data_IF_926386751381
#
_entry.id   IF_926386751381
#
_cell.length_a   1.000
_cell.length_b   1.000
_cell.length_c   1.000
_cell.angle_alpha   90.00
_cell.angle_beta   90.00
_cell.angle_gamma   90.00
#
_symmetry.space_group_name_H-M   'P 1'
#
loop_
_entity.id
_entity.type
_entity.pdbx_description
1 polymer ?
#
# COMPACT_ATOMS: atom_id res chain seq x y z
N UNK A 1 -12.46 -12.88 -1.75
CA UNK A 1 -12.39 -12.10 -0.26
C UNK A 1 -11.63 -11.89 0.51
N UNK A 2 -11.05 -10.66 0.35
CA UNK A 2 -10.10 -10.37 1.13
C UNK A 2 -9.94 -11.16 2.56
N UNK A 3 -8.76 -11.87 3.12
CA UNK A 3 -9.17 -12.72 4.11
C UNK A 3 -8.73 -11.87 5.52
N UNK A 4 -9.59 -12.03 6.55
CA UNK A 4 -9.45 -11.30 7.50
C UNK A 4 -8.16 -10.82 8.24
N UNK A 5 -7.63 -11.78 8.26
CA UNK A 5 -6.06 -11.74 8.80
C UNK A 5 -5.56 -10.24 8.28
N UNK A 6 -5.52 -10.14 6.78
CA UNK A 6 -5.18 -9.64 5.84
C UNK A 6 -5.77 -7.93 6.40
N UNK A 7 -6.78 -7.97 6.34
CA UNK A 7 -7.44 -6.71 6.33
C UNK A 7 -6.85 -6.42 8.09
N UNK A 8 -6.91 -7.15 9.20
CA UNK A 8 -7.04 -6.81 10.11
C UNK A 8 -5.30 -5.72 10.61
N UNK A 9 -3.93 -6.48 9.62
CA UNK A 9 -2.78 -6.01 9.74
C UNK A 9 -2.81 -4.81 9.11
N UNK A 10 -3.76 -4.66 7.77
CA UNK A 10 -3.50 -3.82 7.06
C UNK A 10 -4.51 -2.00 7.87
N UNK A 11 -5.37 -2.35 8.68
CA UNK A 11 -6.38 -1.61 9.68
C UNK A 11 -5.10 -1.27 10.37
N UNK A 12 -4.37 -2.28 11.16
CA UNK A 12 -3.73 -1.52 12.33
C UNK A 12 -2.47 -0.68 11.52
N UNK A 13 -2.10 -0.90 10.62
CA UNK A 13 -1.00 -0.16 10.05
C UNK A 13 -1.73 1.34 9.65
N UNK A 14 -2.78 1.19 8.45
CA UNK A 14 -3.54 2.43 8.17
C UNK A 14 -3.86 3.20 8.91
N UNK A 15 -5.23 2.64 10.21
CA UNK A 15 -5.39 3.60 10.64
C UNK A 15 -5.11 4.15 11.85
N UNK A 16 -3.37 3.39 12.10
CA UNK A 16 -2.84 4.19 12.84
C UNK A 16 -1.75 5.46 12.63
N UNK A 17 -2.23 5.83 11.88
CA UNK A 17 -1.60 7.15 11.16
C UNK A 17 -2.80 8.36 11.01
N UNK A 18 -2.34 9.26 11.30
CA UNK A 18 -3.20 10.68 11.54
C UNK A 18 -4.50 10.93 10.93
N UNK A 19 -5.26 10.98 11.05
CA UNK A 19 -6.65 11.74 10.41
C UNK A 19 -6.80 10.32 9.40
N UNK A 20 -6.41 9.25 8.96
CA UNK A 20 -6.74 8.17 8.30
C UNK A 20 -8.01 7.68 8.63
N UNK A 21 -9.34 7.64 7.64
CA UNK A 21 -10.12 6.96 7.73
C UNK A 21 -9.90 5.42 6.46
N UNK A 22 -11.28 4.54 6.93
CA UNK A 22 -11.58 3.35 6.14
C UNK A 22 -12.74 3.81 5.07
N UNK A 23 -12.58 2.96 3.84
CA UNK A 23 -14.35 2.85 3.47
C UNK A 23 -14.33 1.60 2.54
N UNK A 24 -15.41 1.77 2.01
CA UNK A 24 -15.46 0.18 1.27
C UNK A 24 -15.10 1.32 -0.38
N UNK A 25 -14.45 0.25 -1.09
CA UNK A 25 -14.20 0.72 -2.48
C UNK A 25 -14.94 -0.03 -2.99
N UNK A 26 -15.35 0.42 -4.70
CA UNK A 26 -16.02 -0.62 -5.68
C UNK A 26 -15.81 -1.91 -5.81
N UNK A 27 -14.70 -2.14 -5.24
CA UNK A 27 -13.92 -3.75 -4.93
C UNK A 27 -12.88 -3.32 -3.85
N UNK A 28 -12.75 -4.07 -2.79
CA UNK A 28 -11.96 -4.39 -1.79
C UNK A 28 -12.22 -2.75 -0.76
N UNK A 29 -11.57 -2.81 -0.01
CA UNK A 29 -11.34 -1.53 0.91
C UNK A 29 -10.27 -1.18 1.22
N UNK A 30 -10.15 0.63 1.13
CA UNK A 30 -9.06 1.54 0.89
C UNK A 30 -8.91 2.10 1.77
N UNK A 31 -8.03 3.14 2.22
CA UNK A 31 -7.63 4.07 3.06
C UNK A 31 -7.60 4.94 2.98
N UNK A 32 -8.12 6.51 3.40
CA UNK A 32 -8.00 7.76 3.08
C UNK A 32 -7.38 8.76 3.81
N UNK A 33 -6.58 9.75 3.34
CA UNK A 33 -6.55 11.00 4.10
C UNK A 33 -6.91 12.13 3.40
N UNK A 34 -7.61 12.79 3.84
CA UNK A 34 -8.37 13.97 3.18
C UNK A 34 -8.82 13.62 1.55
N UNK A 35 -9.45 12.90 1.52
CA UNK A 35 -10.35 12.45 0.53
C UNK A 35 -9.49 11.64 -1.02
N UNK A 36 -7.89 11.30 -0.09
CA UNK A 36 -7.11 10.87 -1.65
C UNK A 36 -6.61 9.59 -0.62
N UNK A 37 -6.98 8.59 -1.69
CA UNK A 37 -6.58 7.13 -1.22
C UNK A 37 -5.15 6.75 -1.46
N UNK A 38 -4.47 6.35 -0.29
CA UNK A 38 -3.51 6.18 -0.35
C UNK A 38 -3.02 4.60 -0.03
N UNK A 39 -4.02 3.38 0.00
CA UNK A 39 -4.13 2.43 -0.24
C UNK A 39 -5.05 1.92 -0.25
N UNK A 40 -5.10 0.82 -0.58
CA UNK A 40 -6.22 -0.11 -1.61
C UNK A 40 -5.53 -1.63 -1.64
N UNK A 41 -6.84 -2.33 -0.82
CA UNK A 41 -6.65 -4.12 -0.77
C UNK A 41 -7.71 -4.57 -1.82
N UNK A 42 -7.75 -5.42 -2.20
CA UNK A 42 -8.39 -5.98 -3.24
C UNK A 42 -8.23 -7.57 -3.77
N UNK A 43 -9.05 -8.26 -4.07
CA UNK A 43 -8.73 -9.81 -4.69
C UNK A 43 -9.21 -9.67 -6.15
N UNK A 44 -8.25 -10.48 -6.51
CA UNK A 44 -8.51 -10.60 -8.20
C UNK A 44 -8.90 -12.13 -7.95
N UNK A 45 -9.60 -12.31 -8.71
CA UNK A 45 -10.15 -13.42 -9.02
C UNK A 45 -11.18 -13.62 -10.46
N UNK A 46 -10.73 -14.82 -11.01
CA UNK A 46 -11.30 -15.22 -12.52
C UNK A 46 -11.16 -14.49 -13.38
N UNK A 47 -10.11 -13.41 -13.00
CA UNK A 47 -9.56 -12.37 -14.11
C UNK A 47 -10.32 -10.91 -13.83
N UNK A 48 -11.03 -10.88 -12.63
CA UNK A 48 -11.84 -9.64 -12.14
C UNK A 48 -10.45 -9.12 -10.86
N UNK A 49 -11.45 -7.98 -10.84
CA UNK A 49 -11.35 -6.66 -11.93
C UNK A 49 -10.28 -6.99 -13.13
N UNK A 50 -10.72 -6.67 -14.18
CA UNK A 50 -9.79 -6.75 -15.52
C UNK A 50 -8.73 -5.88 -15.08
N UNK A 51 -9.01 -4.60 -14.90
CA UNK A 51 -7.37 -3.56 -15.11
C UNK A 51 -6.19 -4.40 -14.00
N UNK A 52 -6.63 -5.42 -12.77
CA UNK A 52 -6.07 -5.56 -12.06
C UNK A 52 -5.64 -6.63 -12.49
N UNK A 53 -6.27 -7.31 -12.94
CA UNK A 53 -5.86 -9.06 -13.58
C UNK A 53 -4.49 -8.38 -14.47
N UNK A 54 -4.90 -7.91 -15.25
CA UNK A 54 -3.69 -7.42 -16.13
C UNK A 54 -2.36 -7.11 -15.90
N UNK A 55 -2.25 -5.95 -14.95
CA UNK A 55 -1.68 -5.47 -14.31
C UNK A 55 -0.60 -6.19 -13.60
N UNK A 56 -1.51 -7.03 -12.94
CA UNK A 56 -0.55 -8.03 -12.18
C UNK A 56 -0.23 -8.94 -13.08
N UNK A 57 -0.70 -9.52 -13.92
CA UNK A 57 -0.10 -10.66 -14.86
C UNK A 57 -1.09 -12.27 -13.84
N UNK A 58 -2.34 -12.29 -13.58
CA UNK A 58 -2.98 -13.03 -12.50
C UNK A 58 -4.14 -12.88 -13.02
N UNK A 59 -4.93 -14.19 -12.89
CA UNK A 59 -6.64 -14.34 -13.01
C UNK A 59 -6.73 -14.67 -11.59
N UNK A 60 -5.53 -14.57 -10.48
CA UNK A 60 -6.31 -14.90 -9.21
C UNK A 60 -6.37 -16.49 -9.30
N UNK A 61 -6.48 -16.64 -8.13
CA UNK A 61 -7.25 -15.66 -6.78
C UNK A 61 -5.46 -15.03 -6.13
N UNK A 62 -5.88 -13.63 -5.96
CA UNK A 62 -4.48 -13.22 -5.58
C UNK A 62 -5.05 -12.20 -4.77
N UNK A 63 -4.22 -11.43 -3.72
CA UNK A 63 -4.37 -10.62 -2.85
C UNK A 63 -3.45 -9.24 -3.36
N UNK A 64 -4.07 -8.16 -3.76
CA UNK A 64 -3.58 -6.85 -4.04
C UNK A 64 -3.99 -5.68 -3.10
N UNK A 65 -2.13 -5.16 -2.86
CA UNK A 65 -2.17 -4.26 -1.90
C UNK A 65 -2.26 -2.66 -3.17
N UNK A 66 -2.72 -1.96 -3.42
CA UNK A 66 -2.39 -0.47 -4.36
C UNK A 66 -2.12 0.53 -3.05
N UNK A 67 -1.01 1.13 -3.50
CA UNK A 67 -0.25 2.63 -2.43
C UNK A 67 0.21 3.39 -3.52
N UNK A 68 0.35 4.72 -3.23
CA UNK A 68 1.43 5.53 -4.13
C UNK A 68 2.80 5.66 -3.59
N UNK A 69 3.65 5.84 -4.40
CA UNK A 69 4.77 6.41 -4.57
C UNK A 69 5.55 7.24 -5.65
N UNK A 70 6.76 7.55 -5.66
CA UNK A 70 7.36 8.51 -6.38
C UNK A 70 7.89 8.16 -7.21
N UNK A 71 8.25 8.84 -8.50
CA UNK A 71 8.51 8.09 -9.86
C UNK A 71 10.02 6.99 -9.41
N UNK A 72 10.85 7.94 -8.62
CA UNK A 72 12.33 7.19 -8.53
C UNK A 72 12.21 6.34 -7.30
N UNK A 73 10.83 5.74 -6.89
CA UNK A 73 10.73 4.54 -5.95
C UNK A 73 10.44 3.46 -6.46
N UNK A 74 9.66 4.04 -8.06
CA UNK A 74 8.43 3.20 -8.42
C UNK A 74 9.33 2.13 -8.99
N UNK A 75 10.56 2.77 -10.28
CA UNK A 75 11.07 1.93 -10.85
C UNK A 75 12.12 0.59 -10.22
N UNK A 76 12.43 0.98 -8.50
CA UNK A 76 13.04 -0.21 -8.20
C UNK A 76 12.01 -0.78 -7.38
N UNK A 77 10.96 -0.59 -7.19
CA UNK A 77 9.73 -1.62 -6.53
C UNK A 77 9.66 -2.34 -7.88
N UNK A 78 9.64 -1.98 -9.06
CA UNK A 78 8.46 -2.69 -10.15
C UNK A 78 9.32 -3.46 -10.59
N UNK A 79 11.01 -3.44 -10.45
CA UNK A 79 11.51 -4.49 -11.10
C UNK A 79 11.58 -5.93 -11.09
N UNK A 80 10.93 -6.30 -9.75
CA UNK A 80 10.66 -7.33 -9.69
C UNK A 80 9.28 -7.70 -9.48
N UNK A 81 9.41 -9.18 -9.52
CA UNK A 81 7.77 -9.93 -9.89
C UNK A 81 6.58 -9.79 -8.87
N UNK A 82 6.94 -9.11 -7.81
CA UNK A 82 6.11 -8.93 -6.17
C UNK A 82 5.33 -7.18 -6.80
N UNK A 83 5.93 -6.53 -7.79
CA UNK A 83 4.92 -5.41 -7.81
C UNK A 83 4.86 -5.60 -9.42
N UNK A 84 3.83 -4.23 -9.41
CA UNK A 84 4.16 -4.02 -10.73
C UNK A 84 2.87 -2.82 -10.69
N UNK A 85 3.64 -2.19 -12.16
CA UNK A 85 2.56 -0.80 -12.28
C UNK A 85 1.28 -0.36 -12.25
N UNK A 86 0.43 0.69 -11.91
CA UNK A 86 -0.89 0.36 -12.37
C UNK A 86 -0.82 1.31 -13.55
N UNK A 87 -1.53 1.22 -14.11
CA UNK A 87 -1.53 2.29 -15.34
C UNK A 87 -2.50 3.69 -15.10
N UNK A 88 -3.09 4.02 -13.98
CA UNK A 88 -4.54 4.59 -13.67
C UNK A 88 -3.72 5.44 -12.55
N UNK A 89 -4.39 6.16 -12.14
CA UNK A 89 -4.51 6.86 -10.79
C UNK A 89 -3.01 7.80 -10.52
N UNK A 90 -2.29 8.45 -11.47
CA UNK A 90 -1.36 9.14 -11.33
C UNK A 90 -1.83 10.89 -11.29
N UNK A 91 -2.93 10.89 -10.25
CA UNK A 91 -3.36 12.02 -9.74
C UNK A 91 -2.42 12.37 -8.75
N UNK A 92 -2.38 13.82 -8.13
CA UNK A 92 -1.66 14.39 -6.93
C UNK A 92 -0.19 14.23 -6.85
N UNK A 93 0.61 13.88 -8.64
CA UNK A 93 1.51 14.10 -8.43
C UNK A 93 2.68 12.99 -8.29
N UNK A 94 1.76 11.50 -8.39
CA UNK A 94 2.14 10.39 -7.58
C UNK A 94 2.18 9.11 -8.79
N UNK A 95 2.32 8.25 -8.20
CA UNK A 95 2.31 7.03 -9.33
C UNK A 95 2.22 6.33 -8.27
N UNK A 96 0.94 5.16 -8.95
CA UNK A 96 0.39 4.17 -8.19
C UNK A 96 1.34 2.34 -8.40
N UNK A 97 1.53 1.80 -7.54
CA UNK A 97 2.09 0.56 -7.73
C UNK A 97 1.27 -0.63 -7.14
N UNK A 98 1.36 -1.35 -7.71
CA UNK A 98 0.28 -2.52 -7.06
C UNK A 98 1.74 -3.98 -6.36
N UNK A 99 1.17 -4.25 -5.42
CA UNK A 99 2.05 -5.43 -4.35
C UNK A 99 1.04 -6.50 -4.63
N UNK A 100 1.25 -7.38 -5.01
CA UNK A 100 1.00 -8.75 -5.07
C UNK A 100 1.41 -9.45 -3.80
N UNK A 101 0.33 -9.59 -2.57
CA UNK A 101 1.10 -10.35 -1.26
C UNK A 101 1.03 -11.67 -1.46
N UNK A 102 1.91 -12.17 -0.83
CA UNK A 102 1.77 -14.02 -0.70
C UNK A 102 1.03 -14.40 0.49
N UNK A 103 1.60 -15.26 0.84
CA UNK A 103 1.32 -16.18 2.16
C UNK A 103 1.67 -15.81 3.25
N UNK A 104 2.79 -15.12 3.25
CA UNK A 104 3.51 -14.51 4.34
C UNK A 104 4.20 -13.30 4.28
N UNK A 105 3.19 -11.94 4.05
CA UNK A 105 3.78 -10.87 3.36
C UNK A 105 4.53 -10.50 4.90
N UNK A 106 5.87 -9.47 3.92
CA UNK A 106 7.06 -8.88 5.00
C UNK A 106 6.31 -7.66 5.67
N UNK A 107 5.34 -7.76 6.67
CA UNK A 107 4.85 -6.85 6.78
C UNK A 107 5.03 -5.63 7.97
N UNK A 108 6.41 -5.60 8.00
CA UNK A 108 7.44 -4.43 7.84
C UNK A 108 7.86 -3.78 6.99
N UNK A 109 8.04 -3.97 5.81
CA UNK A 109 8.13 -3.30 4.63
C UNK A 109 6.87 -2.83 3.65
N UNK A 110 5.54 -3.80 4.46
CA UNK A 110 4.30 -2.79 3.96
C UNK A 110 4.12 -1.62 4.86
N UNK A 111 4.11 -1.62 5.70
CA UNK A 111 4.42 -0.53 6.69
C UNK A 111 4.94 0.53 6.24
N UNK A 112 6.10 0.17 6.02
CA UNK A 112 7.12 1.51 5.36
C UNK A 112 6.40 1.87 4.17
N UNK A 113 5.51 0.91 3.38
CA UNK A 113 5.70 1.82 2.06
C UNK A 113 3.90 2.31 2.09
N UNK A 114 3.36 1.93 3.01
CA UNK A 114 2.22 2.36 3.50
C UNK A 114 2.01 3.71 3.91
N UNK A 115 3.62 3.81 5.09
CA UNK A 115 3.75 5.29 5.81
C UNK A 115 4.25 6.06 4.48
N UNK A 116 4.95 6.03 3.82
CA UNK A 116 5.81 6.57 2.68
C UNK A 116 4.60 7.31 1.84
N UNK A 117 3.44 6.27 1.56
CA UNK A 117 2.24 6.64 0.52
C UNK A 117 1.86 7.55 1.29
N UNK A 118 1.12 7.28 2.59
CA UNK A 118 0.35 8.60 3.17
C UNK A 118 1.13 9.84 3.57
N UNK A 119 2.78 9.58 3.37
CA UNK A 119 3.26 11.17 3.99
C UNK A 119 2.94 11.69 2.37
N UNK A 120 3.35 11.35 1.15
CA UNK A 120 3.08 12.15 -0.39
C UNK A 120 1.58 12.57 -0.26
N UNK A 121 0.86 12.20 0.27
CA UNK A 121 -0.41 12.83 0.07
C UNK A 121 -1.24 13.38 1.50
N UNK A 122 -0.72 12.95 2.16
CA UNK A 122 -0.88 14.26 3.84
C UNK A 122 -0.77 15.42 3.70
N UNK A 123 -1.19 16.18 4.03
CA UNK A 123 -0.63 17.82 4.32
C UNK A 123 0.55 17.63 5.27
N UNK A 124 1.48 18.41 5.33
CA UNK A 124 3.01 18.77 5.58
C UNK A 124 2.76 18.32 7.39
N UNK A 125 1.83 19.15 8.47
CA UNK A 125 1.22 19.12 9.15
C UNK A 125 1.28 17.67 9.96
N UNK A 126 0.52 17.04 9.24
CA UNK A 126 -0.07 15.96 9.62
C UNK A 126 1.07 14.42 9.66
N UNK A 127 2.15 14.63 8.55
CA UNK A 127 3.34 14.40 7.88
C UNK A 127 4.45 14.30 8.92
N UNK A 128 4.56 15.69 9.18
CA UNK A 128 5.49 15.91 10.35
C UNK A 128 5.30 15.30 11.58
N UNK A 129 3.84 14.97 12.04
CA UNK A 129 3.59 14.08 13.16
C UNK A 129 4.12 12.89 13.21
N UNK A 130 4.49 11.67 11.89
CA UNK A 130 4.82 10.66 11.99
C UNK A 130 6.44 11.01 12.06
N UNK A 131 7.36 11.67 11.57
CA UNK A 131 8.25 11.97 11.09
C UNK A 131 8.77 11.85 13.12
N UNK A 132 8.17 12.78 13.68
CA UNK A 132 8.09 13.01 15.27
C UNK A 132 8.01 11.40 15.70
N UNK A 133 7.04 10.71 15.30
CA UNK A 133 7.12 9.52 16.52
C UNK A 133 7.40 8.40 15.50
N UNK A 134 8.59 8.73 14.93
CA UNK A 134 9.17 7.87 13.94
C UNK A 134 9.70 6.91 15.00
N UNK A 135 9.31 5.28 14.49
CA UNK A 135 9.82 4.18 15.17
C UNK A 135 10.89 3.79 15.14
N UNK A 136 11.28 3.46 15.58
CA UNK A 136 13.01 3.24 16.17
C UNK A 136 13.02 2.26 15.06
N UNK A 137 14.13 2.28 14.24
CA UNK A 137 14.33 1.90 12.97
C UNK A 137 14.42 0.24 13.64
N UNK A 138 13.64 -0.35 13.17
CA UNK A 138 13.86 -1.31 13.62
C UNK A 138 14.71 -2.07 13.06
N UNK A 139 14.71 -2.30 13.32
CA UNK A 139 15.60 -3.18 13.15
C UNK A 139 17.09 -2.94 13.15
N UNK A 140 17.13 -2.63 13.56
CA UNK A 140 17.95 -2.63 13.24
C UNK A 140 19.13 -2.86 13.47
N UNK A 141 19.71 -3.19 13.61
CA UNK A 141 20.62 -4.11 13.51
C UNK A 141 20.49 -4.89 14.74
N UNK A 142 19.97 -5.34 14.26
CA UNK A 142 20.06 -6.05 14.56
C UNK A 142 20.98 -6.43 14.55
N UNK A 143 21.70 -6.67 14.08
CA UNK A 143 22.68 -7.43 14.30
C UNK A 143 23.23 -6.84 14.33
N UNK A 144 23.80 -6.43 14.81
CA UNK A 144 24.70 -5.93 15.54
C UNK A 144 25.12 -6.58 15.36
N UNK A 145 25.42 -6.63 15.77
CA UNK A 145 26.54 -6.62 15.83
C UNK A 145 26.68 -7.01 16.40
#
# INVERSE_FOLDING_TARGET
>A
MVPARVLTRLRSICLGLPEVYEEEAWVGTRWMIRKRNFAHVLEIDGGHPPAYARAAGTDGPAIVLTFRTSDFLKDALTSGPAFFHALWGTRWGTKVVGHVLGKRPDWDEVAVLLTESYRLLAPARLAARIAQVAPAPRRAPKNRP
#
